data_IF_992523389970
#
_entry.id   IF_992523389970
#
_cell.length_a   1.000
_cell.length_b   1.000
_cell.length_c   1.000
_cell.angle_alpha   90.00
_cell.angle_beta   90.00
_cell.angle_gamma   90.00
#
_symmetry.space_group_name_H-M   'P 1'
#
loop_
_entity.id
_entity.type
_entity.pdbx_description
1 polymer ?
#
# COMPACT_ATOMS: atom_id res chain seq x y z
N UNK A 1 5.92 20.73 10.99
CA UNK A 1 6.34 19.47 10.75
C UNK A 1 6.53 19.10 9.58
N UNK A 2 7.99 18.44 9.36
CA UNK A 2 7.98 18.47 8.10
C UNK A 2 7.96 16.68 7.71
N UNK A 3 7.48 16.02 6.43
CA UNK A 3 6.53 15.25 6.21
C UNK A 3 7.96 14.86 4.44
N UNK A 4 8.42 15.41 4.54
CA UNK A 4 8.80 15.45 3.01
C UNK A 4 9.76 13.66 2.64
N UNK A 5 10.28 13.63 3.84
CA UNK A 5 11.29 12.14 3.30
C UNK A 5 10.72 11.26 4.37
N UNK A 6 9.22 11.18 5.26
CA UNK A 6 8.55 10.28 5.53
C UNK A 6 7.97 9.19 4.98
N UNK A 7 8.18 7.92 5.20
CA UNK A 7 7.83 6.55 4.67
C UNK A 7 6.29 6.82 5.03
N UNK A 8 5.50 6.66 3.86
CA UNK A 8 4.11 6.37 4.00
C UNK A 8 3.39 4.90 4.33
N UNK A 9 2.80 4.91 5.31
CA UNK A 9 2.25 3.62 5.68
C UNK A 9 1.06 3.95 5.21
N UNK A 10 0.06 2.60 4.23
CA UNK A 10 -1.20 2.67 4.27
C UNK A 10 -1.86 1.59 5.03
N UNK A 11 -2.75 1.64 5.79
CA UNK A 11 -3.18 0.15 6.25
C UNK A 11 -4.58 0.03 5.62
N UNK A 12 -5.03 -1.04 5.16
CA UNK A 12 -6.05 -1.53 4.57
C UNK A 12 -5.80 -1.46 3.15
N UNK A 13 -5.49 -2.60 2.26
CA UNK A 13 -5.50 -2.36 1.15
C UNK A 13 -7.09 -2.65 0.48
N UNK A 14 -7.63 -2.78 1.00
CA UNK A 14 -8.86 -2.50 -0.03
C UNK A 14 -9.35 -1.71 -0.76
N UNK A 15 -10.70 -1.25 -1.66
CA UNK A 15 -11.36 -0.32 -2.13
C UNK A 15 -10.54 0.92 -1.81
N UNK A 16 -10.82 1.46 -1.51
CA UNK A 16 -10.05 2.92 -1.41
C UNK A 16 -8.57 3.17 -0.86
N UNK A 17 -7.88 1.82 0.08
CA UNK A 17 -6.25 2.23 0.35
C UNK A 17 -6.14 1.74 -0.82
N UNK A 18 -5.83 0.63 -1.59
CA UNK A 18 -5.26 -0.12 -2.56
C UNK A 18 -4.51 1.25 -3.81
N UNK A 19 -6.16 1.58 -3.86
CA UNK A 19 -5.83 3.14 -5.26
C UNK A 19 -4.73 4.19 -4.90
N UNK A 20 -5.04 4.63 -3.37
CA UNK A 20 -4.62 5.66 -2.73
C UNK A 20 -2.85 4.73 -2.93
N UNK A 21 -2.90 4.09 -2.48
CA UNK A 21 -1.27 3.11 -2.04
C UNK A 21 -0.32 3.39 -3.41
N UNK A 22 -1.19 3.25 -4.36
CA UNK A 22 -0.85 3.18 -5.62
C UNK A 22 -0.20 4.62 -5.92
N UNK A 23 -1.08 5.14 -6.23
CA UNK A 23 -0.81 6.64 -6.37
C UNK A 23 0.38 7.41 -5.52
N UNK A 24 0.52 7.15 -4.82
CA UNK A 24 1.70 7.75 -3.42
C UNK A 24 3.11 7.10 -4.15
N UNK A 25 2.68 5.61 -4.39
CA UNK A 25 3.77 4.55 -4.67
C UNK A 25 4.62 4.82 -6.06
N UNK A 26 4.16 5.22 -6.90
CA UNK A 26 4.32 5.51 -8.05
C UNK A 26 5.31 7.16 -7.73
N UNK A 27 5.39 7.56 -6.71
CA UNK A 27 6.05 9.08 -6.67
C UNK A 27 6.76 8.76 -5.24
N UNK A 28 6.46 8.28 -4.42
CA UNK A 28 7.54 7.89 -2.85
C UNK A 28 7.27 6.92 -2.26
N UNK A 29 8.02 6.89 -1.14
CA UNK A 29 7.99 5.24 -0.79
C UNK A 29 6.87 5.26 -0.11
N UNK A 30 5.88 3.91 0.27
CA UNK A 30 4.70 3.59 0.48
C UNK A 30 4.73 2.31 0.92
N UNK A 31 4.37 1.78 2.37
CA UNK A 31 4.46 0.33 2.72
C UNK A 31 2.85 0.47 2.82
N UNK A 32 2.04 -0.43 2.10
CA UNK A 32 0.57 -0.90 1.89
C UNK A 32 0.74 -1.91 3.54
N UNK A 33 0.01 -2.33 4.07
CA UNK A 33 -0.65 -3.18 5.10
C UNK A 33 -1.59 -4.09 4.95
N UNK A 34 -1.62 -4.94 4.91
CA UNK A 34 -3.20 -5.54 5.02
C UNK A 34 -3.05 -6.46 5.66
N UNK A 35 -4.27 -6.69 6.47
CA UNK A 35 -3.81 -8.23 7.59
C UNK A 35 -4.26 -9.60 6.97
N UNK A 36 -4.77 -9.36 5.37
CA UNK A 36 -5.04 -11.11 4.63
C UNK A 36 -3.99 -11.33 3.88
N UNK A 37 -3.25 -12.15 4.14
CA UNK A 37 -1.90 -12.78 4.08
C UNK A 37 -1.95 -13.44 2.62
N UNK A 38 -3.24 -13.17 1.92
CA UNK A 38 -3.87 -13.76 0.80
C UNK A 38 -3.45 -13.14 -0.14
N UNK A 39 -4.28 -11.27 0.17
CA UNK A 39 -4.32 -10.08 -0.51
C UNK A 39 -3.10 -9.54 -0.47
N UNK A 40 -2.06 -9.59 0.52
CA UNK A 40 -0.53 -9.47 0.30
C UNK A 40 -0.28 -10.08 -0.98
N UNK A 41 -0.24 -11.58 -1.00
CA UNK A 41 0.26 -12.23 -1.83
C UNK A 41 -0.14 -11.88 -3.28
N UNK A 42 -1.17 -11.42 -3.64
CA UNK A 42 -1.68 -11.69 -4.74
C UNK A 42 -0.97 -10.35 -5.07
N UNK A 43 -1.45 -8.94 -4.18
CA UNK A 43 -0.75 -7.95 -4.67
C UNK A 43 0.54 -7.98 -5.05
N UNK A 44 1.69 -9.11 -4.17
CA UNK A 44 3.21 -9.10 -4.42
C UNK A 44 3.08 -9.76 -5.97
N UNK A 45 1.98 -10.14 -6.58
CA UNK A 45 2.29 -10.54 -8.00
C UNK A 45 1.61 -9.99 -9.05
N UNK A 46 1.16 -8.67 -8.42
CA UNK A 46 0.40 -7.42 -9.44
C UNK A 46 -0.70 -8.05 -9.63
N UNK A 47 -1.47 -8.87 -8.93
CA UNK A 47 -2.88 -9.03 -9.18
C UNK A 47 -3.79 -8.54 -7.96
N UNK A 48 -4.76 -7.56 -8.71
CA UNK A 48 -5.75 -6.87 -7.64
C UNK A 48 -7.13 -7.53 -8.13
N UNK A 49 -7.42 -8.49 -7.19
CA UNK A 49 -9.10 -9.36 -7.09
C UNK A 49 -9.73 -8.36 -6.78
N UNK A 50 -9.62 -6.87 -6.26
CA UNK A 50 -10.71 -6.05 -6.49
C UNK A 50 -10.76 -5.47 -7.99
N UNK A 51 -10.04 -5.29 -8.45
CA UNK A 51 -10.31 -4.53 -10.11
C UNK A 51 -10.20 -2.79 -10.27
N UNK A 52 -9.76 -2.49 -8.61
CA UNK A 52 -9.90 -0.91 -8.51
C UNK A 52 -8.65 -0.46 -9.13
N UNK A 53 -7.59 -1.51 -9.11
CA UNK A 53 -6.36 -1.21 -10.02
C UNK A 53 -5.69 -1.76 -11.25
N UNK A 54 -5.40 -1.79 -11.73
CA UNK A 54 -4.81 -2.69 -13.43
C UNK A 54 -3.41 -2.89 -12.97
N UNK A 55 -3.37 -3.97 -13.68
CA UNK A 55 -2.06 -4.55 -13.66
C UNK A 55 -0.78 -3.60 -13.85
N UNK A 56 -0.89 -3.18 -14.65
CA UNK A 56 -0.01 -1.95 -14.97
C UNK A 56 -0.11 -0.85 -14.13
N UNK A 57 -0.76 -0.32 -13.58
CA UNK A 57 -0.62 0.63 -12.60
C UNK A 57 0.22 0.17 -10.99
N UNK A 58 -0.13 -1.34 -10.65
CA UNK A 58 0.68 -1.83 -9.94
C UNK A 58 1.82 -1.79 -10.20
N UNK A 59 2.30 -1.98 -11.70
CA UNK A 59 3.47 -2.29 -11.91
C UNK A 59 4.35 -0.45 -11.64
N UNK A 60 3.38 0.24 -12.17
CA UNK A 60 3.34 1.81 -11.96
C UNK A 60 4.22 1.80 -10.71
N UNK A 61 3.76 1.45 -9.53
CA UNK A 61 4.08 2.08 -8.30
C UNK A 61 5.18 1.19 -7.27
N UNK A 62 6.64 1.94 -8.09
CA UNK A 62 7.90 1.21 -7.68
C UNK A 62 8.24 1.71 -6.44
N UNK A 63 7.67 2.09 -5.80
CA UNK A 63 8.29 2.67 -4.03
C UNK A 63 7.22 1.88 -3.66
N UNK A 64 6.14 1.48 -3.57
CA UNK A 64 5.21 0.69 -3.13
C UNK A 64 5.91 -0.92 -2.54
N UNK A 65 5.81 -1.33 -1.15
CA UNK A 65 5.77 -2.43 -0.86
C UNK A 65 4.67 -3.12 0.19
N UNK A 66 4.47 -4.80 -0.02
CA UNK A 66 3.21 -4.84 0.26
C UNK A 66 3.54 -5.64 1.57
N UNK A 67 3.26 -5.70 2.95
CA UNK A 67 3.37 -6.69 3.72
C UNK A 67 2.54 -6.80 4.93
N UNK A 68 2.21 -7.97 5.72
CA UNK A 68 1.32 -8.08 7.02
C UNK A 68 1.93 -8.40 8.13
N UNK A 69 3.18 -7.54 8.09
CA UNK A 69 4.25 -7.17 9.56
C UNK A 69 3.74 -5.79 10.11
N UNK A 70 3.48 -6.05 11.51
CA UNK A 70 3.59 -4.72 12.11
C UNK A 70 4.76 -4.12 11.95
N UNK A 71 5.73 -5.27 12.21
CA UNK A 71 7.42 -4.10 12.02
C UNK A 71 7.70 -3.75 11.32
N UNK A 72 7.39 -3.63 10.13
CA UNK A 72 7.48 -3.34 9.15
C UNK A 72 6.67 -1.54 8.83
N UNK A 73 5.86 -1.55 9.69
CA UNK A 73 5.27 -0.21 10.01
C UNK A 73 6.00 0.67 10.98
N UNK A 74 6.66 0.03 11.43
CA UNK A 74 7.18 0.62 12.70
C UNK A 74 8.38 2.14 12.12
N UNK A 75 9.19 1.31 10.74
CA UNK A 75 9.81 2.55 9.98
C UNK A 75 8.98 3.64 9.15
N UNK A 76 7.31 3.64 8.95
CA UNK A 76 6.94 4.55 8.70
C UNK A 76 6.64 6.43 9.64
N UNK A 77 6.87 6.89 8.63
CA UNK A 77 6.50 8.14 9.94
C UNK A 77 5.29 9.25 9.32
N UNK A 78 4.13 8.43 8.90
CA UNK A 78 2.86 9.09 8.28
C UNK A 78 1.94 7.52 8.21
N UNK A 79 0.39 7.54 8.86
CA UNK A 79 0.21 6.67 8.46
C UNK A 79 -1.60 6.84 7.76
N UNK A 80 -1.78 6.28 7.11
CA UNK A 80 -3.21 6.06 6.54
C UNK A 80 -4.14 5.12 6.49
N UNK A 81 -5.20 5.10 7.48
CA UNK A 81 -5.87 4.08 7.77
C UNK A 81 -7.44 4.12 6.63
N UNK A 82 -7.47 3.27 6.22
CA UNK A 82 -8.33 3.50 4.97
C UNK A 82 -9.24 2.04 5.26
N UNK A 83 -10.15 1.63 6.23
CA UNK A 83 -10.95 0.47 6.57
C UNK A 83 -12.33 0.93 5.43
N UNK A 84 -12.81 -0.40 4.77
CA UNK A 84 -14.22 -0.50 4.39
C UNK A 84 -14.53 -1.49 5.30
N UNK A 85 -15.83 -0.96 5.64
CA UNK A 85 -17.36 -1.88 6.20
C UNK A 85 -17.32 -3.08 5.76
#
# INVERSE_FOLDING_TARGET
MDLSDKTIGVIGLGYVGLPLAVEFGKIRSVVGFDVSAARVADLREGIDRTREVEPHELAAARYLTYTTSLEELRSCGVFIVAESR
#
